data_IF_815144167428
#
_entry.id   IF_815144167428
#
_cell.length_a   1.000
_cell.length_b   1.000
_cell.length_c   1.000
_cell.angle_alpha   90.00
_cell.angle_beta   90.00
_cell.angle_gamma   90.00
#
_symmetry.space_group_name_H-M   'P 1'
#
loop_
_entity.id
_entity.type
_entity.pdbx_description
1 polymer ?
#
# COMPACT_ATOMS: atom_id res chain seq x y z
N UNK A 1 3.79 -6.22 5.61
CA UNK A 1 2.69 -5.47 6.43
C UNK A 1 1.42 -5.51 5.78
N UNK A 2 0.65 -5.74 6.63
CA UNK A 2 -1.10 -6.43 6.09
C UNK A 2 -2.03 -4.98 5.90
N UNK A 3 -2.62 -4.96 4.99
CA UNK A 3 -3.76 -3.48 4.85
C UNK A 3 -4.90 -4.49 5.40
N UNK A 4 -5.42 -3.66 6.21
CA UNK A 4 -6.80 -3.97 6.76
C UNK A 4 -7.88 -2.65 6.52
N UNK A 5 -8.99 -3.12 6.45
CA UNK A 5 -10.42 -1.59 7.11
C UNK A 5 -11.15 -2.82 7.94
N UNK A 6 -11.03 -2.04 8.89
CA UNK A 6 -12.45 -2.18 9.67
C UNK A 6 -13.66 -1.58 9.44
N UNK A 7 -15.30 -2.46 9.92
CA UNK A 7 -16.14 -1.50 9.85
C UNK A 7 -16.50 -1.13 11.10
N UNK A 8 -16.18 -0.93 11.87
CA UNK A 8 -16.43 -0.56 13.33
C UNK A 8 -17.52 -1.51 14.32
N UNK A 9 -17.44 -2.18 13.35
CA UNK A 9 -18.70 -3.31 14.41
C UNK A 9 -18.11 -5.07 14.33
N UNK A 10 -16.90 -4.73 14.51
CA UNK A 10 -16.09 -6.39 13.94
C UNK A 10 -15.81 -6.70 12.83
N UNK A 11 -16.34 -6.83 11.88
CA UNK A 11 -16.12 -7.11 10.57
C UNK A 11 -14.78 -6.55 9.85
N UNK A 12 -14.07 -7.36 9.48
CA UNK A 12 -12.13 -7.03 9.19
C UNK A 12 -12.11 -7.26 8.06
N UNK A 13 -12.21 -6.47 6.75
CA UNK A 13 -11.08 -7.01 5.54
C UNK A 13 -9.84 -7.09 5.49
N UNK A 14 -9.11 -7.92 4.84
CA UNK A 14 -7.60 -7.87 4.62
C UNK A 14 -7.28 -7.86 3.25
N UNK A 15 -6.90 -6.76 2.34
CA UNK A 15 -6.42 -6.88 1.46
C UNK A 15 -4.61 -6.67 0.92
N UNK A 16 -4.41 -8.19 1.18
CA UNK A 16 -3.41 -8.15 1.17
C UNK A 16 -2.32 -7.76 1.68
N UNK A 17 -0.87 -8.46 1.68
CA UNK A 17 0.38 -8.16 2.56
C UNK A 17 1.78 -7.15 1.34
N UNK A 18 1.89 -6.43 1.72
CA UNK A 18 3.45 -6.14 1.06
C UNK A 18 4.16 -6.16 1.84
N UNK A 19 5.04 -6.47 1.06
CA UNK A 19 7.07 -6.21 0.86
C UNK A 19 7.46 -4.56 1.14
N UNK A 20 7.74 -3.96 1.98
CA UNK A 20 8.37 -2.81 2.42
C UNK A 20 9.92 -2.89 2.31
N UNK A 21 10.85 -4.01 2.50
CA UNK A 21 12.04 -4.17 3.16
C UNK A 21 13.23 -2.99 2.09
N UNK A 22 12.66 -2.44 0.95
CA UNK A 22 13.68 -1.60 -0.11
C UNK A 22 13.33 0.03 0.62
N UNK A 23 14.28 0.02 1.59
CA UNK A 23 14.71 1.23 2.34
C UNK A 23 15.71 2.09 2.02
N UNK A 24 15.67 3.22 2.58
CA UNK A 24 16.82 4.48 2.43
C UNK A 24 16.41 4.90 3.80
N UNK A 25 17.50 4.96 4.53
CA UNK A 25 17.35 5.85 6.00
C UNK A 25 16.17 5.47 6.54
N UNK A 26 15.68 4.54 7.09
CA UNK A 26 14.48 4.18 7.57
C UNK A 26 12.94 4.58 7.08
N UNK A 27 13.25 5.16 5.45
CA UNK A 27 11.87 5.87 4.68
C UNK A 27 11.59 4.51 3.97
N UNK A 28 10.65 3.91 3.59
CA UNK A 28 9.83 3.04 2.23
C UNK A 28 10.61 3.45 1.16
N UNK A 29 10.95 3.12 -0.35
CA UNK A 29 11.25 3.87 -1.40
C UNK A 29 10.48 2.66 -2.62
N UNK A 30 10.30 1.42 -2.18
CA UNK A 30 9.99 0.30 -3.28
C UNK A 30 9.28 -0.21 -2.50
N UNK A 31 7.66 -0.78 -2.80
CA UNK A 31 7.30 -1.42 -2.02
C UNK A 31 6.31 -2.51 -2.77
N UNK A 32 6.03 -3.10 -2.71
CA UNK A 32 5.03 -4.73 -3.95
C UNK A 32 4.40 -5.29 -3.14
N UNK A 33 3.03 -5.66 -3.81
CA UNK A 33 2.07 -7.15 -3.39
C UNK A 33 2.09 -7.48 -4.66
N UNK A 34 2.10 -9.68 -4.12
CA UNK A 34 2.44 -9.71 -2.81
C UNK A 34 4.14 -10.04 -2.58
N UNK A 35 3.99 -10.42 -1.55
CA UNK A 35 5.43 -10.52 -1.07
C UNK A 35 6.46 -11.43 -1.65
N UNK A 36 7.52 -11.82 -2.08
CA UNK A 36 8.28 -13.33 -2.10
C UNK A 36 8.70 -13.86 -0.55
N UNK A 37 8.82 -13.16 0.42
CA UNK A 37 9.62 -13.41 1.29
C UNK A 37 8.64 -14.23 2.51
N UNK A 38 7.11 -13.78 2.26
CA UNK A 38 6.10 -14.31 2.84
C UNK A 38 5.62 -15.53 2.36
N UNK A 39 5.30 -17.07 2.80
CA UNK A 39 4.89 -18.14 2.63
C UNK A 39 3.17 -17.91 2.38
N UNK A 40 2.39 -18.79 1.77
CA UNK A 40 0.99 -19.45 2.04
C UNK A 40 0.65 -19.35 3.46
N UNK A 41 1.74 -20.17 4.32
CA UNK A 41 1.19 -20.65 5.84
C UNK A 41 1.19 -19.77 6.41
N UNK A 42 2.65 -18.52 6.24
CA UNK A 42 2.77 -17.35 7.21
C UNK A 42 1.76 -16.27 6.80
N UNK A 43 1.50 -16.10 6.04
CA UNK A 43 0.43 -15.10 5.05
C UNK A 43 -1.06 -15.23 6.28
N UNK A 44 -1.27 -17.13 5.90
CA UNK A 44 -2.43 -16.99 6.97
C UNK A 44 -2.53 -17.05 8.33
N UNK A 45 -1.20 -17.23 8.73
CA UNK A 45 -1.07 -17.05 10.59
C UNK A 45 -1.10 -15.78 10.48
N UNK A 46 -0.57 -14.42 9.65
CA UNK A 46 -0.64 -13.34 10.15
C UNK A 46 -1.75 -12.70 10.18
N UNK A 47 -2.96 -12.90 8.73
CA UNK A 47 -3.92 -12.66 8.98
C UNK A 47 -5.34 -12.75 10.00
N UNK A 48 -4.77 -14.32 10.26
CA UNK A 48 -5.65 -14.96 11.34
C UNK A 48 -5.20 -14.18 12.79
N UNK A 49 -4.07 -13.24 12.74
CA UNK A 49 -4.02 -12.53 13.60
C UNK A 49 -4.13 -11.06 13.70
N UNK A 50 -4.17 -10.49 12.63
CA UNK A 50 -5.28 -9.64 11.85
C UNK A 50 -6.09 -9.31 12.62
N UNK A 51 -7.16 -10.25 11.52
CA UNK A 51 -8.20 -10.18 12.03
C UNK A 51 -8.72 -10.08 13.41
N UNK A 52 -8.25 -11.56 14.15
CA UNK A 52 -8.19 -11.52 15.80
C UNK A 52 -8.44 -9.97 16.31
N UNK A 53 -7.12 -9.32 15.75
CA UNK A 53 -6.52 -8.26 17.22
C UNK A 53 -7.78 -7.07 16.25
N UNK A 54 -8.00 -6.85 15.16
CA UNK A 54 -9.28 -5.37 14.71
C UNK A 54 -10.11 -5.79 15.46
N UNK A 55 -11.05 -7.03 14.97
CA UNK A 55 -12.26 -7.28 15.46
C UNK A 55 -12.17 -6.99 16.82
N UNK A 56 -11.85 -7.27 17.43
CA UNK A 56 -11.65 -7.43 19.09
C UNK A 56 -11.51 -5.93 19.83
N UNK A 57 -11.23 -5.16 18.20
CA UNK A 57 -10.81 -3.43 19.45
C UNK A 57 -12.27 -3.03 18.42
N UNK A 58 -13.18 -3.87 17.14
CA UNK A 58 -13.97 -3.08 16.75
C UNK A 58 -13.58 -1.67 16.12
N UNK A 59 -12.62 -2.28 15.50
CA UNK A 59 -11.83 -1.18 14.24
C UNK A 59 -12.59 -0.50 13.64
N UNK A 60 -12.73 0.70 13.17
CA UNK A 60 -13.13 1.40 11.90
C UNK A 60 -11.85 2.73 10.75
N UNK A 61 -11.94 2.01 9.85
CA UNK A 61 -11.19 3.00 9.35
C UNK A 61 -9.89 1.70 8.26
N UNK A 62 -9.32 2.30 7.67
CA UNK A 62 -8.25 1.73 6.88
C UNK A 62 -6.95 1.95 8.40
N UNK A 63 -6.39 0.35 7.70
CA UNK A 63 -5.06 0.21 9.25
C UNK A 63 -4.28 -0.59 8.49
N UNK A 64 -2.66 -0.59 8.96
CA UNK A 64 -2.04 -1.61 8.10
C UNK A 64 -0.86 -1.99 9.73
N UNK A 65 -0.98 -3.44 9.60
CA UNK A 65 0.01 -4.03 10.76
C UNK A 65 1.19 -4.28 9.87
N UNK A 66 2.57 -3.87 10.76
CA UNK A 66 4.01 -3.97 10.05
C UNK A 66 4.55 -5.35 10.77
N UNK A 67 5.49 -6.21 10.45
CA UNK A 67 5.96 -7.30 10.64
C UNK A 67 7.63 -7.68 10.10
N UNK A 68 8.32 -7.78 11.05
CA UNK A 68 9.42 -8.53 10.49
C UNK A 68 9.53 -9.92 10.23
N UNK A 69 10.25 -9.87 9.17
CA UNK A 69 10.04 -11.31 8.00
C UNK A 69 11.34 -11.96 8.32
N UNK A 70 11.69 -13.15 9.38
CA UNK A 70 13.20 -13.78 9.19
C UNK A 70 12.78 -14.86 9.31
N UNK A 71 13.32 -15.88 7.73
CA UNK A 71 13.10 -17.07 7.70
C UNK A 71 12.22 -17.60 7.54
N UNK A 72 11.12 -18.86 8.08
CA UNK A 72 10.25 -18.76 8.81
C UNK A 72 9.13 -18.55 9.69
N UNK A 73 9.85 -17.24 10.36
CA UNK A 73 9.67 -16.50 11.63
C UNK A 73 8.81 -15.13 10.79
N UNK A 74 8.06 -14.67 11.80
CA UNK A 74 7.33 -13.33 11.83
C UNK A 74 7.32 -12.57 13.05
N UNK A 75 7.80 -11.46 13.11
CA UNK A 75 7.10 -10.55 14.78
C UNK A 75 6.68 -9.34 14.40
N UNK A 76 5.44 -9.59 15.16
CA UNK A 76 4.79 -8.04 15.09
C UNK A 76 5.37 -7.16 15.23
N UNK A 77 5.31 -5.69 15.16
CA UNK A 77 6.48 -4.73 15.05
C UNK A 77 5.64 -3.26 15.54
N UNK A 78 4.26 -2.91 14.92
CA UNK A 78 3.34 -2.14 14.93
C UNK A 78 1.91 -1.87 14.36
N UNK A 79 1.10 -1.34 14.88
CA UNK A 79 -0.46 -0.86 13.54
C UNK A 79 -0.45 0.60 13.81
N UNK A 80 -0.54 0.60 11.92
CA UNK A 80 -0.39 2.07 12.14
C UNK A 80 -2.32 2.42 11.76
N UNK A 81 -2.58 2.89 12.40
CA UNK A 81 -4.02 3.27 12.78
C UNK A 81 -4.68 4.31 11.78
N UNK A 82 -4.43 4.19 10.42
CA UNK A 82 -4.42 5.29 9.54
C UNK A 82 -4.02 4.32 8.00
N UNK A 83 -4.33 5.04 6.68
CA UNK A 83 -4.13 4.91 5.26
C UNK A 83 -2.26 5.40 4.96
N UNK A 84 -2.03 4.82 4.74
CA UNK A 84 -0.28 4.74 4.49
C UNK A 84 -0.23 5.12 3.29
N UNK A 85 1.37 5.28 2.89
CA UNK A 85 1.46 6.01 1.46
C UNK A 85 1.18 5.51 0.14
N UNK A 86 1.67 3.72 0.81
CA UNK A 86 1.93 2.89 0.12
C UNK A 86 0.28 2.12 -0.70
N UNK A 87 -0.54 2.23 0.39
CA UNK A 87 -1.97 1.59 -0.04
C UNK A 87 -2.22 1.59 -1.41
N UNK A 88 -1.93 1.90 -2.44
CA UNK A 88 -2.48 2.10 -4.00
C UNK A 88 -1.52 0.51 -4.20
N UNK A 89 -0.66 0.40 -3.78
CA UNK A 89 -0.18 -1.11 -4.20
C UNK A 89 -1.25 -2.40 -3.79
N UNK A 90 -1.93 -2.25 -2.71
CA UNK A 90 -2.59 -2.98 -2.71
C UNK A 90 -4.30 -2.78 -3.01
N UNK A 91 -4.91 -1.53 -3.72
CA UNK A 91 -5.82 -1.33 -4.51
C UNK A 91 -5.55 -1.70 -5.38
N UNK A 92 -4.34 -1.84 -6.13
CA UNK A 92 -4.14 -2.44 -7.84
C UNK A 92 -4.60 -4.12 -7.42
N UNK A 93 -3.36 -4.96 -6.82
CA UNK A 93 -4.09 -5.75 -6.70
C UNK A 93 -5.03 -6.64 -5.67
N UNK A 94 -6.26 -6.00 -5.63
CA UNK A 94 -7.42 -6.36 -4.93
C UNK A 94 -8.68 -5.85 -5.57
N UNK A 95 -8.06 -4.48 -6.44
CA UNK A 95 -9.47 -3.97 -7.46
C UNK A 95 -10.28 -2.72 -6.34
N UNK A 96 -9.93 -2.58 -5.03
CA UNK A 96 -10.44 -1.85 -4.41
C UNK A 96 -10.13 -0.35 -4.25
N UNK A 97 -10.78 0.48 -3.84
CA UNK A 97 -10.33 1.18 -3.34
C UNK A 97 -10.90 1.53 -2.12
N UNK A 98 -9.64 1.97 -1.15
CA UNK A 98 -9.14 1.96 0.17
C UNK A 98 -9.95 3.35 1.16
N UNK A 99 -9.41 4.27 0.07
CA UNK A 99 -9.95 5.90 0.93
C UNK A 99 -11.29 5.83 0.37
N UNK A 100 -12.05 5.43 -0.70
CA UNK A 100 -13.59 5.44 -0.60
C UNK A 100 -14.03 4.17 0.50
N UNK A 101 -13.62 3.78 0.66
CA UNK A 101 -13.61 2.48 1.91
C UNK A 101 -13.97 2.99 3.65
N UNK A 102 -13.25 3.54 3.20
CA UNK A 102 -12.12 4.05 5.01
C UNK A 102 -13.14 5.02 4.81
N UNK A 103 -13.82 6.10 4.22
CA UNK A 103 -14.74 7.82 4.41
C UNK A 103 -16.12 6.69 4.34
N UNK A 104 -16.01 6.05 3.81
CA UNK A 104 -17.81 5.13 4.07
C UNK A 104 -17.99 4.54 5.31
N UNK A 105 -16.94 4.09 5.87
CA UNK A 105 -17.07 3.38 7.46
C UNK A 105 -16.83 4.07 8.15
N UNK A 106 -16.29 5.03 8.26
CA UNK A 106 -15.98 6.14 8.81
C UNK A 106 -17.20 7.24 9.19
N UNK A 107 -18.23 7.33 8.35
CA UNK A 107 -18.70 8.51 8.24
C UNK A 107 -20.58 7.45 8.54
N UNK A 108 -20.24 5.73 9.19
CA UNK A 108 -21.35 5.59 9.66
C UNK A 108 -21.95 4.41 8.12
N UNK A 109 -21.37 4.78 6.85
CA UNK A 109 -21.82 3.98 5.92
C UNK A 109 -21.26 2.37 6.06
N UNK A 110 -22.00 1.73 5.82
CA UNK A 110 -21.84 0.22 5.46
C UNK A 110 -20.66 -0.42 4.96
N UNK A 111 -19.66 -1.21 5.18
CA UNK A 111 -18.61 -1.76 4.32
C UNK A 111 -18.82 -2.49 3.07
N UNK A 112 -18.69 -1.89 1.91
CA UNK A 112 -18.58 -2.82 0.65
C UNK A 112 -17.81 -4.09 0.68
N UNK A 113 -16.96 -4.33 1.37
CA UNK A 113 -15.94 -5.34 1.13
C UNK A 113 -16.37 -6.49 1.82
N UNK A 114 -16.39 -8.15 1.76
CA UNK A 114 -16.68 -8.84 2.27
C UNK A 114 -15.39 -9.16 3.66
N UNK A 115 -16.06 -9.33 4.39
CA UNK A 115 -15.21 -10.01 5.82
C UNK A 115 -14.11 -10.94 5.65
N UNK A 116 -12.88 -10.55 5.92
CA UNK A 116 -11.84 -12.08 5.50
C UNK A 116 -10.90 -11.72 4.82
N UNK A 117 -10.55 -12.72 4.41
CA UNK A 117 -9.01 -12.22 3.20
C UNK A 117 -9.90 -12.19 2.25
N UNK A 118 -9.33 -10.93 1.34
CA UNK A 118 -9.59 -10.43 0.24
C UNK A 118 -8.72 -11.44 -1.07
N UNK A 119 -9.25 -11.61 -2.57
CA UNK A 119 -8.19 -12.51 -3.49
C UNK A 119 -7.80 -10.99 -3.94
N UNK A 120 -6.11 -11.60 -4.16
CA UNK A 120 -5.07 -10.49 -4.77
C UNK A 120 -4.63 -11.40 -6.22
N UNK A 121 -4.94 -10.32 -7.50
CA UNK A 121 -5.03 -10.12 -8.58
C UNK A 121 -3.42 -10.20 -9.30
N UNK A 122 -2.62 -10.87 -9.81
CA UNK A 122 -1.03 -10.24 -10.03
C UNK A 122 -0.47 -9.56 -9.61
N UNK A 123 0.68 -8.41 -9.57
CA UNK A 123 1.28 -8.08 -9.06
C UNK A 123 1.51 -6.69 -9.02
N UNK A 124 1.74 -5.61 -8.21
CA UNK A 124 2.13 -4.55 -8.22
C UNK A 124 3.38 -4.13 -7.59
N UNK A 125 3.85 -2.79 -7.59
CA UNK A 125 5.06 -2.37 -7.13
C UNK A 125 4.90 -0.66 -7.53
N UNK A 126 5.45 -0.53 -6.11
CA UNK A 126 5.26 1.08 -6.23
C UNK A 126 6.66 1.70 -5.86
N UNK A 127 6.86 2.50 -6.46
CA UNK A 127 8.16 3.61 -6.47
C UNK A 127 7.90 5.05 -6.30
N UNK A 128 8.45 5.08 -5.06
CA UNK A 128 8.45 6.74 -4.42
C UNK A 128 9.22 7.75 -5.19
N UNK A 129 9.25 8.97 -5.64
CA UNK A 129 9.35 9.63 -6.49
C UNK A 129 9.88 10.74 -5.33
N UNK A 130 11.21 10.99 -5.06
CA UNK A 130 11.65 12.08 -4.28
C UNK A 130 12.65 13.16 -4.91
N UNK A 131 12.24 14.46 -4.67
CA UNK A 131 12.80 15.23 -5.48
C UNK A 131 14.22 15.58 -4.29
N UNK A 132 15.37 15.30 -5.07
CA UNK A 132 16.95 15.36 -4.84
C UNK A 132 17.06 16.90 -4.17
N UNK A 133 16.96 18.14 -4.93
CA UNK A 133 17.24 19.08 -4.59
C UNK A 133 15.83 20.53 -4.63
N UNK A 134 15.64 21.84 -3.63
CA UNK A 134 14.67 22.56 -4.39
C UNK A 134 14.58 22.98 -5.57
N UNK A 135 13.74 23.81 -6.39
CA UNK A 135 13.38 24.04 -7.81
C UNK A 135 12.51 23.96 -8.28
N UNK A 136 12.65 24.66 -9.72
CA UNK A 136 11.36 24.47 -10.91
C UNK A 136 11.34 23.72 -11.71
N UNK A 137 10.05 22.77 -11.45
CA UNK A 137 9.94 21.52 -12.39
C UNK A 137 9.93 22.62 -13.60
N UNK A 138 10.70 22.34 -14.83
CA UNK A 138 10.60 23.05 -16.46
C UNK A 138 9.51 21.80 -17.40
N UNK A 139 10.01 20.89 -17.01
CA UNK A 139 9.24 19.60 -17.85
C UNK A 139 9.00 18.90 -16.87
N UNK A 140 7.76 18.12 -16.91
CA UNK A 140 7.29 17.36 -16.11
C UNK A 140 6.49 16.35 -17.59
N UNK A 141 6.90 14.91 -17.33
CA UNK A 141 6.12 13.84 -18.37
C UNK A 141 6.55 12.71 -17.23
N UNK A 142 4.54 12.84 -16.84
CA UNK A 142 3.73 11.23 -16.91
C UNK A 142 3.72 10.44 -17.58
N UNK A 143 4.72 8.74 -17.07
CA UNK A 143 4.41 7.93 -17.85
C UNK A 143 2.93 7.22 -17.53
N UNK A 144 1.96 6.44 -18.52
CA UNK A 144 0.70 6.20 -18.58
C UNK A 144 0.75 4.90 -19.20
N UNK A 145 -0.38 4.54 -19.26
CA UNK A 145 -0.79 3.19 -19.83
C UNK A 145 -1.71 2.04 -18.89
N UNK A 146 -2.03 1.09 -19.83
CA UNK A 146 -3.03 -0.13 -18.99
C UNK A 146 -1.47 -0.53 -17.63
N UNK A 147 -2.41 -0.50 -16.41
CA UNK A 147 -1.83 -0.93 -15.22
C UNK A 147 -0.61 -0.03 -14.70
N UNK A 148 -0.44 1.52 -14.98
CA UNK A 148 0.02 2.37 -14.25
C UNK A 148 -0.43 3.72 -13.94
N UNK A 149 -0.06 3.87 -12.83
CA UNK A 149 -0.85 4.84 -11.83
C UNK A 149 -0.31 5.79 -11.19
N UNK A 150 0.06 7.07 -11.67
CA UNK A 150 0.87 7.89 -11.15
C UNK A 150 0.45 8.95 -9.97
N UNK A 151 0.41 9.12 -8.81
CA UNK A 151 -0.31 10.00 -8.04
C UNK A 151 0.97 10.90 -7.04
N UNK A 152 0.65 11.73 -7.51
CA UNK A 152 1.59 13.02 -6.94
C UNK A 152 0.79 14.31 -7.15
N UNK A 153 1.26 15.78 -6.56
CA UNK A 153 0.85 17.14 -6.54
C UNK A 153 1.69 17.79 -7.83
N UNK A 154 2.69 17.25 -8.35
CA UNK A 154 3.54 17.88 -9.11
C UNK A 154 2.79 18.29 -10.93
N UNK A 155 3.35 19.37 -11.21
CA UNK A 155 2.82 20.41 -12.23
C UNK A 155 4.12 21.08 -13.25
N UNK A 156 4.41 20.93 -14.61
CA UNK A 156 4.73 22.16 -15.39
C UNK A 156 5.06 23.38 -14.41
N UNK A 157 5.69 23.95 -14.17
CA UNK A 157 6.42 25.54 -13.25
C UNK A 157 5.91 25.54 -11.75
N UNK A 158 5.59 24.14 -11.05
CA UNK A 158 5.35 24.27 -9.49
C UNK A 158 7.07 24.19 -8.99
N UNK A 159 7.01 24.80 -8.34
CA UNK A 159 8.55 25.27 -7.62
C UNK A 159 8.34 24.39 -6.45
N UNK A 160 8.96 22.98 -6.10
CA UNK A 160 9.82 22.55 -5.16
C UNK A 160 10.36 23.15 -4.19
N UNK A 161 10.08 23.35 -2.79
CA UNK A 161 10.99 24.17 -1.76
C UNK A 161 11.06 22.88 -0.69
N UNK A 162 12.34 23.54 0.53
CA UNK A 162 12.80 22.44 1.13
C UNK A 162 12.26 22.62 2.20
N UNK A 163 11.02 22.54 2.20
CA UNK A 163 9.91 23.06 3.89
C UNK A 163 9.39 21.66 4.04
N UNK A 164 8.69 21.05 3.15
CA UNK A 164 7.95 19.86 3.57
C UNK A 164 8.96 18.43 2.81
N UNK A 165 8.41 17.27 3.28
CA UNK A 165 8.97 15.94 2.96
C UNK A 165 9.27 16.16 1.27
N UNK A 166 10.58 15.51 0.68
CA UNK A 166 11.18 15.26 -0.11
C UNK A 166 10.01 14.35 -1.08
N UNK A 167 9.40 13.49 -0.54
CA UNK A 167 8.50 12.58 -1.49
C UNK A 167 7.17 13.82 -2.59
N UNK A 168 7.69 13.83 -3.68
CA UNK A 168 6.92 14.50 -5.30
C UNK A 168 5.56 13.88 -5.67
N UNK A 169 5.92 12.63 -5.22
CA UNK A 169 5.01 11.42 -6.22
C UNK A 169 5.15 10.25 -6.26
N UNK A 170 4.45 8.95 -6.38
CA UNK A 170 4.38 8.22 -6.08
C UNK A 170 3.63 7.25 -7.63
N UNK A 171 5.00 6.33 -8.17
CA UNK A 171 4.64 5.34 -9.38
C UNK A 171 4.40 4.15 -9.30
N UNK A 172 2.76 3.57 -9.27
CA UNK A 172 2.43 2.54 -9.58
C UNK A 172 2.37 1.70 -10.48
N UNK A 173 2.49 0.51 -11.08
CA UNK A 173 2.81 -0.57 -12.16
C UNK A 173 1.93 -2.14 -11.41
N UNK A 174 1.13 -2.03 -12.20
CA UNK A 174 0.78 -3.60 -11.95
C UNK A 174 0.57 -4.25 -13.24
N UNK A 175 0.69 -5.64 -13.12
CA UNK A 175 1.35 -6.76 -14.22
C UNK A 175 0.62 -8.02 -14.07
N UNK A 176 0.81 -8.65 -14.14
CA UNK A 176 0.44 -10.21 -14.50
C UNK A 176 1.05 -11.16 -13.21
N UNK A 177 2.27 -10.63 -13.18
CA UNK A 177 3.38 -11.18 -12.87
C UNK A 177 4.40 -10.36 -12.09
N UNK A 178 5.32 -10.55 -11.44
CA UNK A 178 6.11 -9.82 -11.27
C UNK A 178 7.07 -9.52 -12.35
N UNK A 179 7.86 -10.33 -12.52
CA UNK A 179 8.54 -9.86 -14.10
C UNK A 179 8.05 -8.76 -14.73
N UNK A 180 6.64 -8.99 -15.12
CA UNK A 180 6.21 -8.15 -16.46
C UNK A 180 6.04 -6.98 -15.30
N UNK A 181 5.54 -7.02 -14.31
CA UNK A 181 5.90 -5.62 -13.49
C UNK A 181 6.75 -4.68 -13.00
N UNK A 182 7.92 -5.36 -13.42
CA UNK A 182 9.20 -4.66 -13.47
C UNK A 182 9.42 -4.12 -14.65
N UNK A 183 9.19 -4.96 -15.59
CA UNK A 183 9.70 -4.53 -17.29
C UNK A 183 9.27 -3.17 -17.25
N UNK A 184 7.57 -3.01 -16.51
CA UNK A 184 6.92 -2.36 -17.15
C UNK A 184 7.07 -0.85 -15.87
N UNK A 185 7.78 -0.71 -15.08
CA UNK A 185 8.90 -0.39 -14.36
C UNK A 185 9.62 0.17 -14.71
N UNK A 186 10.55 0.15 -15.42
CA UNK A 186 11.65 0.51 -15.97
C UNK A 186 11.94 0.82 -17.37
N UNK A 187 10.33 0.77 -17.72
CA UNK A 187 10.22 1.24 -19.66
C UNK A 187 9.82 2.99 -18.63
#
# INVERSE_FOLDING_TARGET
ELQVIGDGAGGVAILGERDCSVQRNHQKLIEESPSQAVSEAMYDSMCKGAQKLFSSLNYCGAGTIEFLVSGDQFYFMEVNARVQVEHPVSEMVTGTDIIREQITVCTGGKMALPDGVLPIKGWAIEARINARTPGLITNLRVPGGNGIRFDGFLYQGYKVVPFYDSMTAKLIVHGADRPQTIKKLLC
#
